data_IF_907514513199
#
_entry.id   IF_907514513199
#
_cell.length_a   1.000
_cell.length_b   1.000
_cell.length_c   1.000
_cell.angle_alpha   90.00
_cell.angle_beta   90.00
_cell.angle_gamma   90.00
#
_symmetry.space_group_name_H-M   'P 1'
#
loop_
_entity.id
_entity.type
_entity.pdbx_description
1 polymer ?
#
# COMPACT_ATOMS: atom_id res chain seq x y z
N UNK A 1 -16.69 -1.13 1.13
CA UNK A 1 -15.99 -1.24 2.08
C UNK A 1 -15.47 0.22 1.73
N UNK A 2 -14.87 0.74 2.88
CA UNK A 2 -13.77 1.97 2.88
C UNK A 2 -12.25 1.80 3.49
N UNK A 3 -11.45 1.98 2.92
CA UNK A 3 -9.75 2.01 3.08
C UNK A 3 -9.59 3.17 3.18
N UNK A 4 -8.77 3.39 4.74
CA UNK A 4 -8.70 4.98 4.99
C UNK A 4 -7.19 4.53 5.66
N UNK A 5 -6.51 6.23 5.50
CA UNK A 5 -5.53 6.11 6.68
C UNK A 5 -5.38 7.68 6.62
N UNK A 6 -4.57 7.90 7.95
CA UNK A 6 -4.46 9.36 8.91
C UNK A 6 -2.87 9.60 7.99
N UNK A 7 -2.81 10.74 8.24
CA UNK A 7 -1.18 11.51 7.89
C UNK A 7 -0.31 10.64 8.73
N UNK A 8 1.31 10.59 7.68
CA UNK A 8 2.23 9.94 8.74
C UNK A 8 2.53 10.76 9.31
N UNK A 9 3.37 10.82 10.75
CA UNK A 9 3.85 11.83 11.75
C UNK A 9 5.67 11.78 11.00
N UNK A 10 5.83 11.14 10.06
CA UNK A 10 7.24 10.87 9.48
C UNK A 10 7.81 11.98 8.53
N UNK A 11 6.36 12.84 8.15
CA UNK A 11 6.91 14.30 6.94
C UNK A 11 7.03 13.27 5.61
N UNK A 12 6.65 12.32 5.11
CA UNK A 12 7.08 11.62 3.99
C UNK A 12 6.95 12.34 2.36
N UNK A 13 6.27 13.08 2.41
CA UNK A 13 6.56 14.54 0.92
C UNK A 13 6.31 13.64 -0.10
N UNK A 14 5.63 12.75 -0.52
CA UNK A 14 4.65 12.30 -1.69
C UNK A 14 4.94 12.72 -2.85
N UNK A 15 4.29 14.23 -3.09
CA UNK A 15 3.64 14.66 -3.49
C UNK A 15 2.57 15.33 -4.00
N UNK A 16 2.37 16.29 -4.68
CA UNK A 16 0.95 17.11 -4.71
C UNK A 16 -0.35 15.82 -5.94
N UNK A 17 0.53 15.14 -6.30
CA UNK A 17 -0.44 14.49 -7.02
C UNK A 17 -0.09 12.47 -6.59
N UNK A 18 0.30 12.45 -5.55
CA UNK A 18 0.43 11.16 -5.17
C UNK A 18 -0.36 10.32 -4.96
N UNK A 19 -0.42 9.11 -5.02
CA UNK A 19 -1.57 8.28 -5.21
C UNK A 19 -1.03 6.93 -4.62
N UNK A 20 -2.26 6.42 -3.60
CA UNK A 20 -1.86 4.86 -3.26
C UNK A 20 -2.51 3.80 -4.09
N UNK A 21 -2.05 2.86 -4.03
CA UNK A 21 -2.39 1.89 -4.86
C UNK A 21 -2.88 0.62 -3.75
N UNK A 22 -4.57 0.12 -3.90
CA UNK A 22 -4.85 -0.56 -2.72
C UNK A 22 -5.13 -1.96 -3.77
N UNK A 23 -5.20 -3.04 -3.09
CA UNK A 23 -5.80 -4.39 -3.10
C UNK A 23 -6.29 -5.22 -2.32
N UNK A 24 -6.93 -6.16 -2.46
CA UNK A 24 -7.82 -6.51 -1.72
C UNK A 24 -7.60 -8.39 -2.43
N UNK A 25 -7.65 -9.06 -1.49
CA UNK A 25 -7.09 -10.53 -1.60
C UNK A 25 -8.32 -10.92 -0.56
N UNK A 26 -9.33 -11.96 -1.40
CA UNK A 26 -9.97 -12.30 -0.84
C UNK A 26 -9.92 -14.40 -0.09
N UNK A 27 -11.17 -14.61 0.45
CA UNK A 27 -11.17 -15.81 1.15
C UNK A 27 -10.07 -16.94 0.76
N UNK A 28 -9.94 -17.37 -0.55
CA UNK A 28 -9.19 -18.03 -0.86
C UNK A 28 -7.51 -17.91 -1.25
N UNK A 29 -7.29 -16.07 -0.71
CA UNK A 29 -6.16 -15.64 -1.36
C UNK A 29 -5.86 -15.02 -2.55
N UNK A 30 -7.08 -15.15 -3.55
CA UNK A 30 -6.47 -14.54 -4.51
C UNK A 30 -7.03 -12.75 -4.84
N UNK A 31 -6.26 -12.03 -6.21
CA UNK A 31 -6.67 -10.66 -5.41
C UNK A 31 -7.75 -10.24 -6.42
N UNK A 32 -8.54 -10.15 -5.57
CA UNK A 32 -9.91 -9.53 -6.07
C UNK A 32 -10.13 -8.35 -6.99
N UNK A 33 -9.18 -7.50 -6.45
CA UNK A 33 -9.34 -5.87 -6.27
C UNK A 33 -7.95 -5.46 -6.56
N UNK A 34 -7.35 -4.57 -7.81
CA UNK A 34 -6.66 -3.53 -7.52
C UNK A 34 -7.09 -2.06 -8.20
N UNK A 35 -6.70 -1.14 -7.26
CA UNK A 35 -7.22 -0.16 -7.78
C UNK A 35 -6.21 1.25 -7.37
N UNK A 36 -5.68 1.83 -7.90
CA UNK A 36 -5.44 3.40 -7.31
C UNK A 36 -6.47 4.51 -7.08
N UNK A 37 -5.79 5.59 -6.43
CA UNK A 37 -6.82 6.39 -5.81
C UNK A 37 -5.61 7.12 -5.06
N UNK A 38 -6.45 8.90 -5.06
CA UNK A 38 -5.40 10.16 -4.67
C UNK A 38 -5.31 9.71 -2.92
N UNK A 39 -3.81 10.27 -2.80
CA UNK A 39 -3.53 10.57 -1.34
C UNK A 39 -3.07 11.22 -1.40
N UNK A 40 -2.49 12.02 -0.43
CA UNK A 40 -1.55 13.70 0.12
C UNK A 40 -0.62 13.27 0.32
N UNK A 41 -0.10 14.79 -0.14
CA UNK A 41 1.70 14.77 0.35
C UNK A 41 1.84 13.83 1.30
N UNK A 42 1.58 14.16 2.81
CA UNK A 42 1.70 13.23 3.69
C UNK A 42 1.24 11.48 3.79
N UNK A 43 0.50 11.27 3.28
CA UNK A 43 -0.03 9.81 3.06
C UNK A 43 -1.31 9.26 3.46
N UNK A 44 -2.10 10.64 3.61
CA UNK A 44 -3.64 10.06 4.45
C UNK A 44 -4.21 9.81 2.87
N UNK A 45 -5.13 8.69 2.56
CA UNK A 45 -6.10 8.92 1.90
C UNK A 45 -7.73 8.27 2.35
N UNK A 46 -8.61 7.85 1.51
CA UNK A 46 -9.94 7.63 1.75
C UNK A 46 -10.25 6.88 0.44
N UNK A 47 -10.51 5.47 -0.09
CA UNK A 47 -11.27 4.85 -0.87
C UNK A 47 -12.10 4.54 -0.47
N UNK A 48 -13.45 4.11 -1.49
CA UNK A 48 -14.45 3.25 -0.96
C UNK A 48 -14.11 2.33 -2.32
N UNK A 49 -14.64 0.78 -1.88
CA UNK A 49 -13.97 0.39 -2.87
C UNK A 49 -15.29 -1.04 -2.46
N UNK A 50 -15.76 -1.37 -4.13
CA UNK A 50 -16.75 -2.43 -3.77
C UNK A 50 -16.50 -4.06 -4.24
N UNK A 51 -16.51 -4.90 -3.70
CA UNK A 51 -15.76 -6.33 -3.46
C UNK A 51 -16.50 -6.93 -4.53
N UNK A 52 -16.14 -7.48 -5.97
CA UNK A 52 -17.03 -8.69 -6.75
C UNK A 52 -17.57 -9.36 -6.10
N UNK A 53 -19.01 -10.05 -6.69
CA UNK A 53 -19.77 -10.67 -5.76
C UNK A 53 -19.76 -11.95 -5.87
N UNK A 54 -18.39 -12.20 -6.80
CA UNK A 54 -18.12 -14.11 -6.72
C UNK A 54 -16.71 -13.73 -5.79
N UNK A 55 -16.47 -12.44 -4.50
CA UNK A 55 -14.99 -12.82 -4.01
C UNK A 55 -15.65 -13.88 -3.15
N UNK A 56 -14.47 -14.64 -2.93
CA UNK A 56 -14.83 -16.09 -1.96
C UNK A 56 -15.00 -15.58 -0.55
N UNK A 57 -16.00 -15.92 0.45
CA UNK A 57 -16.45 -15.49 1.92
C UNK A 57 -14.60 -16.19 2.68
N UNK A 58 -14.78 -15.53 3.59
CA UNK A 58 -13.45 -16.01 4.63
C UNK A 58 -12.68 -14.43 5.34
N UNK A 59 -11.58 -15.21 5.82
CA UNK A 59 -10.54 -14.13 5.66
C UNK A 59 -9.61 -13.73 4.51
N UNK A 60 -9.59 -12.84 4.07
CA UNK A 60 -8.87 -12.43 3.26
C UNK A 60 -7.87 -11.44 3.76
N UNK A 61 -7.49 -10.26 2.77
CA UNK A 61 -6.43 -9.48 2.93
C UNK A 61 -6.93 -8.24 2.45
N UNK A 62 -6.47 -7.00 2.92
CA UNK A 62 -6.52 -5.65 2.10
C UNK A 62 -4.75 -5.00 2.07
N UNK A 63 -4.47 -4.67 1.05
CA UNK A 63 -3.29 -3.97 1.55
C UNK A 63 -3.01 -2.37 0.57
N UNK A 64 -2.59 -1.73 1.10
CA UNK A 64 -2.36 -0.15 0.90
C UNK A 64 -1.44 0.32 1.03
N UNK A 65 -0.59 0.54 0.08
CA UNK A 65 0.66 1.42 -0.45
C UNK A 65 1.05 2.40 -1.27
N UNK A 66 1.99 3.35 -1.48
CA UNK A 66 1.96 4.29 -2.14
C UNK A 66 2.50 3.77 -3.38
N UNK A 67 2.07 4.42 -4.62
CA UNK A 67 1.86 3.64 -5.77
C UNK A 67 3.68 4.64 -6.46
N UNK A 68 4.12 3.56 -7.11
CA UNK A 68 4.99 3.67 -7.48
C UNK A 68 6.45 4.57 -6.40
N UNK A 69 6.32 4.04 -5.45
CA UNK A 69 7.43 4.11 -4.69
C UNK A 69 8.03 2.82 -4.22
N UNK A 70 9.52 3.20 -4.18
CA UNK A 70 10.33 2.08 -3.49
C UNK A 70 9.93 1.94 -2.03
N UNK A 71 9.19 1.04 -1.63
CA UNK A 71 8.24 1.25 0.22
C UNK A 71 9.19 -0.21 0.51
N UNK A 72 10.37 -0.49 -0.06
CA UNK A 72 11.30 -1.80 0.40
C UNK A 72 12.22 -0.78 1.09
N UNK A 73 12.55 0.03 0.60
CA UNK A 73 13.78 1.02 1.09
C UNK A 73 13.09 1.92 2.54
N UNK A 74 11.72 2.26 2.30
CA UNK A 74 10.85 3.49 3.15
C UNK A 74 10.57 2.88 4.42
N UNK A 75 10.71 1.61 4.53
CA UNK A 75 10.30 0.62 5.80
C UNK A 75 11.09 0.72 7.17
N UNK A 76 12.35 1.47 6.91
CA UNK A 76 13.38 1.84 7.85
C UNK A 76 14.54 1.97 8.03
N UNK A 77 15.24 2.26 7.04
CA UNK A 77 16.65 3.04 6.60
C UNK A 77 17.22 3.46 5.11
N UNK A 78 16.70 5.07 5.50
CA UNK A 78 16.98 5.84 4.01
C UNK A 78 18.14 5.53 3.02
N UNK A 79 18.27 4.85 2.21
CA UNK A 79 19.68 4.86 1.82
C UNK A 79 19.62 5.83 0.69
N UNK A 80 19.11 7.14 0.77
CA UNK A 80 19.48 8.41 -0.06
C UNK A 80 20.85 8.73 0.27
N UNK A 81 21.74 8.10 -0.30
CA UNK A 81 23.33 8.44 -0.28
C UNK A 81 22.94 8.92 -1.55
N UNK A 82 23.21 10.47 -1.44
CA UNK A 82 22.98 11.31 -3.11
C UNK A 82 24.43 10.94 -3.69
N UNK A 83 24.52 10.72 -4.95
CA UNK A 83 25.35 10.98 -6.05
C UNK A 83 26.76 10.91 -5.87
N UNK A 84 27.17 10.09 -4.78
CA UNK A 84 29.03 9.93 -4.50
C UNK A 84 28.74 8.93 -3.71
N UNK A 85 29.30 7.37 -4.61
CA UNK A 85 29.29 6.44 -4.18
C UNK A 85 28.58 5.14 -3.93
N UNK A 86 27.83 4.44 -4.79
CA UNK A 86 27.03 3.66 -5.18
C UNK A 86 27.88 2.49 -5.04
N UNK A 87 27.83 2.14 -4.03
CA UNK A 87 28.10 0.66 -3.36
C UNK A 87 26.69 0.02 -3.49
N UNK A 88 26.11 -1.08 -4.10
CA UNK A 88 25.06 -1.82 -4.26
C UNK A 88 24.10 -1.67 -3.33
N UNK A 89 22.71 -1.09 -3.05
CA UNK A 89 21.76 -1.35 -1.98
C UNK A 89 21.03 -2.51 -2.22
N UNK A 90 21.26 -3.46 -1.77
CA UNK A 90 20.73 -4.80 -1.68
C UNK A 90 19.01 -4.48 -0.94
N UNK A 91 18.09 -5.01 -1.62
CA UNK A 91 16.97 -4.69 -1.37
C UNK A 91 16.90 -5.76 0.14
N UNK A 92 16.49 -5.10 1.09
CA UNK A 92 15.70 -5.93 2.30
C UNK A 92 15.11 -5.52 3.00
N UNK A 93 13.30 -6.34 2.34
CA UNK A 93 12.46 -6.71 2.77
C UNK A 93 11.06 -6.33 2.45
N UNK A 94 10.40 -7.22 1.40
CA UNK A 94 9.75 -6.88 0.60
C UNK A 94 8.03 -7.84 1.05
N UNK A 95 8.11 -7.58 2.22
CA UNK A 95 6.74 -8.03 2.35
C UNK A 95 5.24 -7.11 2.81
N UNK A 96 4.52 -7.51 1.77
CA UNK A 96 3.12 -6.50 1.83
C UNK A 96 2.62 -5.74 2.96
N UNK A 97 2.66 -4.68 3.26
CA UNK A 97 1.81 -4.24 4.29
C UNK A 97 0.56 -4.36 4.36
N UNK A 98 0.10 -5.32 4.98
CA UNK A 98 -1.75 -5.91 4.91
C UNK A 98 -2.30 -5.52 6.05
N UNK A 99 -3.41 -5.70 6.26
CA UNK A 99 -4.85 -6.08 7.12
C UNK A 99 -5.75 -7.10 6.84
N UNK A 100 -6.00 -7.97 7.84
CA UNK A 100 -7.05 -8.59 7.58
C UNK A 100 -8.22 -8.14 7.02
N UNK A 101 -9.22 -8.59 6.59
CA UNK A 101 -10.19 -8.59 6.07
C UNK A 101 -11.39 -9.71 6.34
N UNK A 102 -12.57 -9.41 6.62
CA UNK A 102 -13.80 -10.46 6.55
C UNK A 102 -15.00 -9.83 5.54
N UNK A 103 -14.76 -11.57 4.93
CA UNK A 103 -15.81 -11.25 3.66
C UNK A 103 -16.65 -11.94 3.94
N UNK A 104 -17.82 -11.51 4.28
CA UNK A 104 -19.45 -12.32 4.80
C UNK A 104 -19.87 -12.78 3.29
N UNK A 105 -20.82 -13.97 3.21
CA UNK A 105 -21.69 -14.60 1.87
C UNK A 105 -22.67 -13.68 1.62
#
# INVERSE_FOLDING_TARGET
>A
MTVAADDASCNPRYGENAQIQVEVYDGSGAKVLETLAPMNDAGAFSVSLDLPTDAVPGEGMVAAYPYNVDWCDDMGRNNRVGALGAQEITLVSCAIPSMPLRIEP
#
